data_IF_745101731723
#
_entry.id   IF_745101731723
#
_cell.length_a   1.000
_cell.length_b   1.000
_cell.length_c   1.000
_cell.angle_alpha   90.00
_cell.angle_beta   90.00
_cell.angle_gamma   90.00
#
_symmetry.space_group_name_H-M   'P 1'
#
loop_
_entity.id
_entity.type
_entity.pdbx_description
1 polymer ?
#
# COMPACT_ATOMS: atom_id res chain seq x y z
N UNK A 1 -26.33 -10.87 0.72
CA UNK A 1 -25.68 -9.76 -0.13
C UNK A 1 -25.14 -9.78 -1.57
N UNK A 2 -25.89 -9.50 -2.74
CA UNK A 2 -25.69 -9.81 -4.28
C UNK A 2 -24.74 -9.18 -4.96
N UNK A 3 -23.88 -9.84 -4.10
CA UNK A 3 -22.26 -9.19 -4.61
C UNK A 3 -22.12 -10.37 -5.88
N UNK A 4 -21.62 -9.63 -7.24
CA UNK A 4 -21.11 -10.79 -7.50
C UNK A 4 -19.56 -10.50 -7.72
N UNK A 5 -18.45 -11.80 -7.64
CA UNK A 5 -17.43 -11.70 -7.81
C UNK A 5 -17.00 -12.18 -9.58
N UNK A 6 -16.28 -11.92 -10.07
CA UNK A 6 -15.42 -12.23 -10.83
C UNK A 6 -13.82 -12.33 -11.56
N UNK A 7 -13.50 -13.75 -11.23
CA UNK A 7 -12.14 -14.24 -11.37
C UNK A 7 -11.01 -13.51 -12.74
N UNK A 8 -10.69 -12.66 -12.71
CA UNK A 8 -10.41 -11.65 -13.96
C UNK A 8 -9.60 -10.67 -13.86
N UNK A 9 -8.69 -10.28 -14.58
CA UNK A 9 -7.92 -9.29 -14.71
C UNK A 9 -8.65 -8.67 -16.09
N UNK A 10 -9.43 -7.27 -15.89
CA UNK A 10 -9.43 -6.21 -17.09
C UNK A 10 -8.54 -5.91 -17.64
N UNK A 11 -8.74 -5.99 -19.32
CA UNK A 11 -7.53 -5.29 -19.91
C UNK A 11 -7.35 -3.77 -20.35
N UNK A 12 -8.64 -3.58 -20.46
CA UNK A 12 -8.73 -2.03 -20.99
C UNK A 12 -10.44 -1.38 -20.66
N UNK A 13 -11.01 -0.52 -19.92
CA UNK A 13 -11.63 -0.02 -20.09
C UNK A 13 -11.88 1.48 -20.93
N UNK A 14 -13.24 1.20 -22.07
CA UNK A 14 -13.30 2.23 -22.93
C UNK A 14 -15.05 2.70 -23.18
N UNK A 15 -14.53 4.21 -23.23
CA UNK A 15 -15.75 4.76 -23.48
C UNK A 15 -16.21 5.08 -24.59
N UNK A 16 -18.01 4.72 -24.93
CA UNK A 16 -18.31 5.05 -26.47
C UNK A 16 -18.16 6.41 -26.86
N UNK A 17 -18.46 6.91 -27.84
CA UNK A 17 -18.82 7.83 -28.39
C UNK A 17 -20.45 8.08 -28.16
N UNK A 18 -21.23 7.40 -27.42
CA UNK A 18 -22.52 7.95 -26.55
C UNK A 18 -22.20 7.79 -24.82
N UNK A 19 -21.01 7.82 -24.71
CA UNK A 19 -20.67 8.13 -23.25
C UNK A 19 -20.91 7.19 -22.32
N UNK A 20 -21.07 5.66 -22.90
CA UNK A 20 -20.73 4.54 -22.39
C UNK A 20 -19.78 3.82 -21.94
N UNK A 21 -19.50 2.96 -20.79
CA UNK A 21 -18.58 2.34 -20.24
C UNK A 21 -18.57 0.95 -20.97
N UNK A 22 -17.32 0.41 -21.51
CA UNK A 22 -17.55 -1.05 -21.83
C UNK A 22 -16.46 -1.25 -20.62
N UNK A 23 -16.29 -2.60 -20.53
CA UNK A 23 -15.17 -3.36 -20.18
C UNK A 23 -15.14 -4.51 -20.35
N UNK A 24 -13.86 -5.49 -20.75
CA UNK A 24 -13.63 -6.51 -21.30
C UNK A 24 -13.09 -7.55 -19.66
N UNK A 25 -13.60 -8.53 -19.37
CA UNK A 25 -13.00 -9.20 -18.18
C UNK A 25 -12.86 -11.03 -18.89
N UNK A 26 -11.85 -11.30 -18.70
CA UNK A 26 -11.27 -12.70 -19.29
C UNK A 26 -11.71 -13.39 -17.75
N UNK A 27 -12.87 -14.54 -17.20
CA UNK A 27 -13.74 -15.20 -16.32
C UNK A 27 -12.70 -16.41 -16.00
N UNK A 28 -11.46 -16.52 -15.30
CA UNK A 28 -10.59 -17.66 -15.26
C UNK A 28 -11.73 -18.72 -14.99
N UNK A 29 -12.65 -18.69 -13.68
CA UNK A 29 -13.62 -20.10 -13.47
C UNK A 29 -14.23 -20.92 -14.22
N UNK A 30 -15.07 -19.39 -14.96
CA UNK A 30 -16.04 -19.98 -16.55
C UNK A 30 -15.02 -20.15 -18.06
N UNK A 31 -13.88 -19.88 -18.20
CA UNK A 31 -12.97 -20.02 -19.32
C UNK A 31 -13.52 -19.06 -20.35
N UNK A 32 -14.13 -18.38 -19.99
CA UNK A 32 -14.89 -16.95 -20.67
C UNK A 32 -14.42 -15.35 -21.03
N UNK A 33 -15.09 -14.85 -22.06
CA UNK A 33 -14.46 -13.50 -22.00
C UNK A 33 -16.18 -12.54 -21.77
N UNK A 34 -15.87 -11.90 -20.60
CA UNK A 34 -17.14 -11.44 -20.26
C UNK A 34 -17.26 -9.90 -20.68
N UNK A 35 -18.07 -9.18 -21.72
CA UNK A 35 -18.10 -7.74 -21.75
C UNK A 35 -19.18 -7.23 -21.19
N UNK A 36 -18.83 -6.07 -20.47
CA UNK A 36 -19.41 -5.82 -19.31
C UNK A 36 -19.80 -4.25 -19.41
N UNK A 37 -21.16 -3.87 -19.13
CA UNK A 37 -21.36 -2.59 -19.24
C UNK A 37 -21.83 -1.91 -18.01
N UNK A 38 -20.87 -1.29 -17.42
CA UNK A 38 -21.30 -1.02 -15.73
C UNK A 38 -21.53 1.05 -16.14
N UNK A 39 -22.34 1.57 -15.68
CA UNK A 39 -22.70 2.90 -15.35
C UNK A 39 -21.49 3.89 -14.74
N UNK A 40 -20.86 2.94 -13.70
CA UNK A 40 -19.62 3.39 -13.30
C UNK A 40 -18.50 2.48 -12.55
N UNK A 41 -17.53 2.81 -13.00
CA UNK A 41 -15.85 1.94 -12.16
C UNK A 41 -15.30 2.42 -11.30
N UNK A 42 -15.56 1.99 -10.62
CA UNK A 42 -14.68 1.90 -9.15
C UNK A 42 -13.09 1.72 -9.39
N UNK A 43 -12.25 2.13 -9.49
CA UNK A 43 -10.48 1.70 -9.52
C UNK A 43 -9.94 1.66 -8.26
N UNK A 44 -9.73 0.23 -7.45
CA UNK A 44 -9.17 0.12 -6.58
C UNK A 44 -7.73 0.21 -6.24
N UNK A 45 -7.64 1.53 -6.76
CA UNK A 45 -6.12 2.14 -6.38
C UNK A 45 -4.99 1.62 -5.44
N UNK A 46 -3.57 1.34 -5.57
CA UNK A 46 -2.63 0.39 -4.43
C UNK A 46 -2.46 1.82 -3.91
N UNK A 47 -2.04 1.96 -2.94
CA UNK A 47 -0.83 2.64 -2.20
C UNK A 47 0.63 3.23 -2.39
N UNK A 48 1.03 3.78 -2.67
CA UNK A 48 2.37 4.69 -3.29
C UNK A 48 2.81 5.42 -2.02
N UNK A 49 4.46 5.23 -2.10
CA UNK A 49 5.10 5.76 -1.25
C UNK A 49 4.26 7.58 -1.37
N UNK A 50 5.06 8.60 -0.21
CA UNK A 50 4.62 10.16 -0.62
C UNK A 50 5.38 10.98 -1.46
N UNK A 51 4.95 11.89 -1.98
CA UNK A 51 5.71 12.87 -2.73
C UNK A 51 7.22 13.30 -2.11
N UNK A 52 6.84 13.27 -0.36
CA UNK A 52 7.86 14.10 -0.11
C UNK A 52 9.33 12.68 0.40
N UNK A 53 8.57 11.54 0.08
CA UNK A 53 9.73 10.22 1.02
C UNK A 53 10.79 10.17 0.83
N UNK A 54 11.24 10.56 -0.57
CA UNK A 54 13.31 11.05 -0.95
C UNK A 54 13.69 12.58 -0.29
N UNK A 55 12.92 13.30 -0.27
CA UNK A 55 13.30 14.69 1.06
C UNK A 55 14.01 13.99 2.37
N UNK A 56 12.75 12.92 3.06
CA UNK A 56 12.63 12.60 4.08
C UNK A 56 13.86 11.75 4.40
N UNK A 57 14.06 10.59 3.49
CA UNK A 57 14.93 9.33 3.52
C UNK A 57 16.48 10.26 3.43
N UNK A 58 16.90 10.96 2.36
CA UNK A 58 17.74 11.94 2.43
C UNK A 58 17.97 12.47 3.96
N UNK A 59 16.81 13.68 4.51
CA UNK A 59 17.16 14.38 5.91
C UNK A 59 17.64 13.51 6.94
N UNK A 60 16.68 12.39 7.01
CA UNK A 60 17.00 11.42 7.89
C UNK A 60 18.16 9.87 8.16
N UNK A 61 18.66 10.37 6.10
CA UNK A 61 19.66 9.18 6.11
C UNK A 61 19.01 7.52 5.98
N UNK A 62 18.01 7.62 6.18
CA UNK A 62 17.25 5.94 6.07
C UNK A 62 16.88 5.41 4.51
N UNK A 63 17.36 4.85 4.92
CA UNK A 63 16.96 3.60 3.36
C UNK A 63 15.84 3.61 2.38
N UNK A 64 15.75 3.57 1.79
CA UNK A 64 14.41 2.93 0.51
C UNK A 64 14.11 1.36 -0.08
N UNK A 65 13.21 0.91 -0.02
CA UNK A 65 12.79 -0.37 -0.50
C UNK A 65 12.83 -0.23 -2.22
N UNK A 66 12.82 -1.37 -2.97
CA UNK A 66 12.59 -1.16 -4.36
C UNK A 66 10.86 -0.94 -4.41
N UNK A 67 9.82 -0.66 -3.43
CA UNK A 67 9.08 -0.40 -3.68
C UNK A 67 8.74 1.18 -3.36
N UNK A 68 9.87 1.83 -3.30
CA UNK A 68 10.12 3.19 -2.61
C UNK A 68 9.60 3.82 -1.33
N UNK A 69 9.47 2.43 -0.34
CA UNK A 69 9.09 2.89 1.13
C UNK A 69 10.11 2.54 1.78
N UNK A 70 9.79 3.55 2.60
CA UNK A 70 10.98 3.35 3.86
C UNK A 70 11.06 2.02 4.62
N UNK A 71 12.40 1.66 4.36
CA UNK A 71 12.88 0.67 4.64
C UNK A 71 13.69 0.28 6.43
N UNK A 72 12.70 -0.70 7.06
CA UNK A 72 12.86 -1.47 8.65
C UNK A 72 14.53 -1.99 8.29
N UNK A 73 14.73 -2.42 9.50
CA UNK A 73 16.05 -2.39 10.00
C UNK A 73 16.16 -4.32 9.34
N UNK A 74 15.36 -4.74 9.53
CA UNK A 74 14.84 -6.65 9.37
C UNK A 74 13.49 -6.39 9.71
N UNK A 75 12.87 -7.38 8.37
CA UNK A 75 11.68 -7.52 8.96
C UNK A 75 10.87 -8.17 9.91
N UNK A 76 11.76 -9.15 10.53
CA UNK A 76 11.14 -10.20 11.59
C UNK A 76 12.07 -9.62 13.14
N UNK A 77 12.73 -9.41 13.20
CA UNK A 77 13.73 -9.07 14.32
C UNK A 77 13.75 -7.33 14.64
N UNK A 78 13.11 -6.73 13.51
CA UNK A 78 13.65 -5.38 14.21
C UNK A 78 12.34 -4.32 13.26
N UNK A 79 11.17 -4.60 12.77
CA UNK A 79 10.26 -4.08 12.17
C UNK A 79 9.99 -2.85 12.08
N UNK A 80 10.09 -2.14 13.16
CA UNK A 80 9.80 -1.06 13.84
C UNK A 80 11.06 0.24 13.49
N UNK A 81 12.47 -0.51 13.59
CA UNK A 81 13.64 0.38 13.01
C UNK A 81 13.82 0.48 12.02
N UNK A 82 14.74 1.61 11.70
CA UNK A 82 15.32 2.10 10.62
C UNK A 82 17.00 1.82 11.15
N UNK A 83 17.74 1.31 10.03
CA UNK A 83 19.05 1.12 10.01
C UNK A 83 19.96 2.17 10.71
N UNK A 84 18.67 3.54 10.70
CA UNK A 84 19.55 4.65 11.32
C UNK A 84 19.31 4.68 13.06
N UNK A 85 19.93 4.70 13.52
CA UNK A 85 20.06 4.34 15.53
C UNK A 85 19.00 5.67 15.85
N UNK A 86 18.27 5.73 16.64
CA UNK A 86 17.07 6.43 17.12
C UNK A 86 16.09 6.77 16.47
N UNK A 87 15.97 5.94 15.16
CA UNK A 87 14.76 6.60 13.87
C UNK A 87 14.07 5.46 13.86
N UNK A 88 12.94 5.97 14.78
CA UNK A 88 11.61 4.42 14.28
C UNK A 88 10.71 4.50 12.99
N UNK A 89 9.68 3.77 12.30
CA UNK A 89 9.27 3.60 11.57
C UNK A 89 7.84 3.31 12.11
N UNK A 90 6.63 4.25 11.09
CA UNK A 90 5.51 3.64 11.66
C UNK A 90 4.71 4.06 10.83
N UNK A 91 3.34 3.20 10.42
CA UNK A 91 2.26 3.22 9.60
C UNK A 91 2.89 2.90 7.93
N UNK A 92 2.07 3.78 6.91
CA UNK A 92 2.07 3.77 5.53
C UNK A 92 3.42 4.07 4.92
N UNK A 93 3.94 4.69 5.64
CA UNK A 93 5.47 5.56 5.15
C UNK A 93 6.70 3.80 5.12
N UNK A 94 6.26 3.04 5.90
CA UNK A 94 6.85 1.52 5.75
C UNK A 94 6.56 0.34 4.87
N UNK A 95 5.05 1.21 4.26
CA UNK A 95 4.51 -0.15 2.82
C UNK A 95 3.33 -0.13 3.92
N UNK A 96 2.25 -0.46 2.29
CA UNK A 96 1.06 -0.77 2.41
C UNK A 96 0.69 -1.24 3.86
N UNK A 97 -0.40 -0.71 4.26
CA UNK A 97 -0.88 -1.58 5.72
C UNK A 97 -2.83 -1.35 5.68
N UNK A 98 -3.15 -1.48 6.50
CA UNK A 98 -4.31 -1.08 7.55
C UNK A 98 -4.46 -0.48 8.19
N UNK A 99 -5.74 -0.01 9.13
CA UNK A 99 -5.70 0.75 10.18
C UNK A 99 -4.91 0.29 11.49
N UNK A 100 -5.47 -0.65 11.84
CA UNK A 100 -5.15 -1.59 12.97
C UNK A 100 -3.25 -1.92 13.18
N UNK A 101 -3.05 -2.36 11.45
CA UNK A 101 -1.86 -2.77 11.53
C UNK A 101 -1.01 -1.17 11.77
N UNK A 102 -1.16 -0.13 11.41
CA UNK A 102 -0.73 1.29 11.63
C UNK A 102 -0.78 1.26 12.67
N UNK A 103 -1.98 1.29 13.47
CA UNK A 103 -1.77 1.97 14.92
C UNK A 103 -0.91 1.16 15.87
N UNK A 104 -0.81 -0.50 15.53
CA UNK A 104 -0.14 -1.02 16.30
C UNK A 104 1.09 -0.69 16.18
N UNK A 105 1.65 -0.37 14.86
CA UNK A 105 2.68 -0.01 14.52
C UNK A 105 3.52 1.24 15.00
N UNK A 106 2.53 2.33 15.78
CA UNK A 106 2.92 3.71 15.88
C UNK A 106 2.66 3.57 17.45
N UNK A 107 1.88 2.42 18.05
CA UNK A 107 2.39 2.47 19.91
C UNK A 107 3.32 1.36 19.77
N UNK A 108 3.98 0.59 19.32
CA UNK A 108 5.39 -0.28 18.88
C UNK A 108 6.89 0.99 19.07
N UNK A 109 6.72 1.85 18.18
CA UNK A 109 7.52 3.05 17.78
C UNK A 109 7.35 3.80 19.08
N UNK A 110 6.33 4.11 19.63
CA UNK A 110 6.08 5.24 20.36
C UNK A 110 7.54 4.19 21.78
N UNK A 111 6.89 3.12 21.97
CA UNK A 111 7.56 2.58 23.15
C UNK A 111 8.50 2.04 22.76
N UNK A 112 9.56 1.92 21.67
CA UNK A 112 10.50 1.65 21.36
C UNK A 112 11.87 3.57 21.75
N UNK A 113 10.99 4.16 20.83
CA UNK A 113 11.58 5.81 20.87
C UNK A 113 11.77 5.79 23.01
N UNK A 114 10.59 5.28 23.81
CA UNK A 114 10.29 5.90 25.09
C UNK A 114 11.31 4.66 25.57
N UNK A 115 11.62 3.66 25.48
CA UNK A 115 12.85 2.74 25.45
C UNK A 115 14.52 3.46 25.42
N UNK A 116 14.43 4.47 24.50
CA UNK A 116 15.46 4.82 24.44
C UNK A 116 16.20 6.01 25.17
N UNK A 117 14.86 7.29 25.43
CA UNK A 117 14.95 7.99 26.09
C UNK A 117 14.89 7.73 27.46
N UNK A 118 14.35 6.70 28.03
CA UNK A 118 14.43 6.44 29.62
C UNK A 118 15.76 5.49 30.18
N UNK A 119 16.95 5.14 28.98
CA UNK A 119 18.16 5.02 29.22
C UNK A 119 19.22 5.48 29.15
N UNK A 120 18.91 7.07 29.10
CA UNK A 120 19.73 8.08 28.84
C UNK A 120 19.66 8.88 30.49
#
# INVERSE_FOLDING_TARGET
MGITFIAGITSEIRVDDDGRIYLEVYDKLTCRLLGIKPDLVVLASGLIPNYDIERISELLHISRGSDGFLLEAHPKLRPLKSAMSGIFLAGTCQGPKDIPDTVAQASGAAAKAVNLLASG
#
